data_IF_668490355597
#
_entry.id   IF_668490355597
#
_cell.length_a   1.000
_cell.length_b   1.000
_cell.length_c   1.000
_cell.angle_alpha   90.00
_cell.angle_beta   90.00
_cell.angle_gamma   90.00
#
_symmetry.space_group_name_H-M   'P 1'
#
loop_
_entity.id
_entity.type
_entity.pdbx_description
1 polymer ?
#
# COMPACT_ATOMS: atom_id res chain seq x y z
N UNK A 1 -14.17 1.27 9.84
CA UNK A 1 -13.09 0.79 8.88
C UNK A 1 -12.60 1.68 7.60
N UNK A 2 -11.95 1.92 6.90
CA UNK A 2 -11.39 2.47 5.81
C UNK A 2 -11.22 0.89 5.19
N UNK A 3 -11.66 1.03 4.05
CA UNK A 3 -11.51 -0.09 2.70
C UNK A 3 -10.05 -0.71 2.75
N UNK A 4 -9.21 0.12 2.84
CA UNK A 4 -7.73 0.19 2.74
C UNK A 4 -7.05 -0.99 3.70
N UNK A 5 -7.61 -0.75 4.74
CA UNK A 5 -7.02 -1.64 6.11
C UNK A 5 -7.23 -2.42 6.25
N UNK A 6 -8.78 -3.00 5.50
CA UNK A 6 -9.40 -4.31 5.28
C UNK A 6 -8.60 -5.16 4.03
N UNK A 7 -8.77 -4.29 3.21
CA UNK A 7 -7.86 -5.13 2.22
C UNK A 7 -6.72 -5.02 2.05
N UNK A 8 -5.70 -4.70 2.61
CA UNK A 8 -4.56 -5.04 3.52
C UNK A 8 -4.54 -6.27 4.31
N UNK A 9 -5.63 -6.35 4.79
CA UNK A 9 -5.41 -7.63 5.88
C UNK A 9 -6.24 -8.90 5.03
N UNK A 10 -7.10 -9.27 4.53
CA UNK A 10 -7.48 -9.67 3.45
C UNK A 10 -6.47 -9.80 2.87
N UNK A 11 -5.70 -9.73 1.84
CA UNK A 11 -4.41 -9.62 1.02
C UNK A 11 -3.22 -10.97 2.06
N UNK A 12 -2.86 -10.55 3.42
CA UNK A 12 -2.30 -11.47 4.33
C UNK A 12 -3.05 -12.41 4.40
N UNK A 13 -3.92 -12.84 4.49
CA UNK A 13 -5.03 -14.27 4.32
C UNK A 13 -5.10 -14.93 3.23
N UNK A 14 -5.49 -14.49 1.97
CA UNK A 14 -5.19 -14.83 0.74
C UNK A 14 -3.74 -15.56 0.32
N UNK A 15 -2.62 -16.61 1.13
CA UNK A 15 -1.29 -16.96 0.41
C UNK A 15 -1.87 -17.76 -0.44
N UNK A 16 -1.00 -17.81 -1.76
CA UNK A 16 -0.18 -18.78 -2.20
C UNK A 16 1.11 -17.95 -2.40
N UNK A 17 1.88 -18.44 -2.14
CA UNK A 17 2.97 -17.73 -1.43
C UNK A 17 4.31 -17.79 -2.56
N UNK A 18 4.30 -18.49 -3.57
CA UNK A 18 5.30 -18.55 -4.51
C UNK A 18 5.25 -17.39 -5.80
N UNK A 19 3.86 -17.24 -6.38
CA UNK A 19 3.18 -16.40 -7.18
C UNK A 19 3.41 -14.77 -6.82
N UNK A 20 2.99 -14.87 -5.61
CA UNK A 20 2.96 -14.04 -4.63
C UNK A 20 4.55 -12.97 -5.10
N UNK A 21 5.26 -13.85 -4.22
CA UNK A 21 6.80 -13.43 -4.12
C UNK A 21 7.17 -12.97 -5.41
N UNK A 22 7.70 -13.59 -6.66
CA UNK A 22 7.81 -13.25 -7.65
C UNK A 22 6.95 -11.54 -8.09
N UNK A 23 5.99 -11.49 -8.07
CA UNK A 23 5.41 -10.36 -8.11
C UNK A 23 5.80 -9.10 -7.01
N UNK A 24 6.00 -9.55 -5.85
CA UNK A 24 6.50 -8.31 -4.75
C UNK A 24 7.83 -8.11 -5.18
N UNK A 25 8.75 -9.23 -5.45
CA UNK A 25 9.98 -9.07 -6.47
C UNK A 25 10.17 -8.00 -7.65
N UNK A 26 9.13 -8.03 -8.65
CA UNK A 26 8.94 -6.94 -9.34
C UNK A 26 8.87 -5.67 -9.15
N UNK A 27 8.06 -5.44 -7.91
CA UNK A 27 7.22 -4.13 -7.64
C UNK A 27 8.90 -3.50 -7.20
N UNK A 28 9.04 -4.17 -5.73
CA UNK A 28 10.49 -3.97 -5.19
C UNK A 28 11.57 -3.81 -6.44
N UNK A 29 11.96 -4.20 -6.81
CA UNK A 29 13.29 -4.06 -8.19
C UNK A 29 12.47 -2.70 -8.84
N UNK A 30 11.34 -2.50 -9.47
CA UNK A 30 10.98 -1.19 -10.09
C UNK A 30 11.33 -0.05 -9.04
N UNK A 31 10.67 0.03 -7.64
CA UNK A 31 11.05 1.09 -6.81
C UNK A 31 12.60 1.40 -6.57
N UNK A 32 13.08 0.34 -6.23
CA UNK A 32 14.64 0.47 -6.08
C UNK A 32 14.93 1.19 -7.14
N UNK A 33 15.15 0.94 -8.77
CA UNK A 33 15.65 1.78 -9.89
C UNK A 33 15.06 2.84 -10.03
N UNK A 34 13.62 3.24 -9.26
CA UNK A 34 13.19 4.41 -9.29
C UNK A 34 14.26 5.16 -8.75
N UNK A 35 14.02 4.63 -7.13
CA UNK A 35 14.53 5.58 -5.99
C UNK A 35 16.33 5.51 -6.48
N UNK A 36 16.69 5.05 -6.63
CA UNK A 36 18.67 4.99 -6.77
C UNK A 36 18.19 5.91 -8.20
N UNK A 37 17.78 6.34 -8.87
CA UNK A 37 17.44 7.30 -10.04
C UNK A 37 17.40 8.59 -9.50
N UNK A 38 16.76 8.58 -9.46
CA UNK A 38 15.54 10.04 -8.36
C UNK A 38 17.06 10.71 -7.34
N UNK A 39 17.12 9.77 -6.58
CA UNK A 39 18.12 10.53 -5.38
C UNK A 39 19.53 9.83 -5.39
N UNK A 40 20.29 9.03 -6.51
CA UNK A 40 21.33 8.19 -6.40
C UNK A 40 21.20 7.07 -5.13
N UNK A 41 22.51 6.47 -5.65
CA UNK A 41 22.37 4.82 -5.11
C UNK A 41 22.93 4.61 -3.73
N UNK A 42 23.55 5.52 -3.00
CA UNK A 42 23.83 5.53 -1.74
C UNK A 42 22.40 5.42 -0.71
N UNK A 43 22.23 4.06 0.31
CA UNK A 43 20.91 4.41 1.41
C UNK A 43 21.46 5.47 2.07
N UNK A 44 22.11 6.38 2.34
CA UNK A 44 22.56 6.79 3.32
C UNK A 44 22.04 8.32 3.20
N UNK A 45 22.30 8.96 1.73
CA UNK A 45 21.90 10.13 1.29
C UNK A 45 20.46 9.70 0.53
N UNK A 46 19.90 8.42 0.24
CA UNK A 46 18.72 8.62 0.02
C UNK A 46 17.82 7.95 0.66
N UNK A 47 16.92 8.54 1.28
CA UNK A 47 16.18 7.92 2.96
C UNK A 47 15.15 6.97 2.10
N UNK A 48 14.13 7.32 0.78
CA UNK A 48 13.35 6.81 0.24
C UNK A 48 14.23 5.10 -0.61
N UNK A 49 15.09 5.05 -0.84
CA UNK A 49 16.07 4.21 -1.40
C UNK A 49 16.15 3.39 -0.21
N UNK A 50 16.52 4.11 1.24
CA UNK A 50 16.99 2.80 2.18
C UNK A 50 15.86 2.47 2.77
N UNK A 51 14.60 3.09 2.56
CA UNK A 51 13.16 2.15 3.06
C UNK A 51 13.24 1.29 1.93
N UNK A 52 13.08 1.22 0.79
CA UNK A 52 12.76 0.22 -0.16
C UNK A 52 13.96 -1.14 0.47
N UNK A 53 14.91 -1.22 0.53
CA UNK A 53 15.85 -1.91 0.78
C UNK A 53 15.66 -3.24 2.37
N UNK A 54 14.97 -1.54 2.95
CA UNK A 54 14.65 -2.48 4.14
C UNK A 54 13.57 -3.52 3.69
N UNK A 55 12.84 -2.83 2.85
CA UNK A 55 11.22 -3.84 2.66
C UNK A 55 11.55 -5.00 1.26
N UNK A 56 12.65 -5.11 0.60
CA UNK A 56 13.25 -6.08 -0.02
C UNK A 56 14.05 -7.20 0.69
N UNK A 57 14.84 -6.34 1.78
CA UNK A 57 15.17 -7.80 3.05
C UNK A 57 14.45 -8.65 3.58
N UNK A 58 13.26 -7.38 4.12
CA UNK A 58 11.93 -8.36 4.72
C UNK A 58 11.50 -9.03 3.85
N UNK A 59 11.04 -9.15 2.39
CA UNK A 59 10.78 -10.03 1.69
C UNK A 59 11.53 -10.79 1.27
N UNK A 60 12.72 -10.94 1.96
CA UNK A 60 14.20 -12.23 1.59
C UNK A 60 14.18 -11.93 -0.04
N UNK A 61 14.43 -10.55 -0.48
CA UNK A 61 15.12 -10.37 -1.75
C UNK A 61 16.72 -10.36 -1.50
N UNK A 62 16.78 -11.25 -2.58
CA UNK A 62 18.68 -11.57 -2.62
C UNK A 62 19.40 -10.60 -3.11
N UNK A 63 19.97 -10.07 -2.34
CA UNK A 63 21.60 -8.92 -1.95
C UNK A 63 21.34 -8.64 -3.31
N UNK A 64 22.00 -9.55 -4.07
CA UNK A 64 22.94 -9.54 -5.55
C UNK A 64 21.53 -8.74 -6.50
N UNK A 65 20.07 -9.03 -6.44
CA UNK A 65 19.01 -8.33 -6.99
C UNK A 65 18.83 -6.74 -6.75
N UNK A 66 19.05 -6.36 -5.71
CA UNK A 66 18.95 -4.99 -4.62
C UNK A 66 20.02 -4.35 -5.51
N UNK A 67 21.41 -4.76 -5.30
CA UNK A 67 22.44 -3.98 -6.04
C UNK A 67 22.17 -4.13 -7.48
N UNK A 68 21.66 -5.16 -8.25
CA UNK A 68 21.58 -4.43 -9.88
C UNK A 68 20.29 -3.86 -9.93
N UNK A 69 19.57 -3.81 -9.39
CA UNK A 69 17.65 -2.70 -9.48
C UNK A 69 19.11 -1.30 -9.30
N UNK A 70 19.60 -1.46 -8.21
CA UNK A 70 20.28 0.15 -7.85
C UNK A 70 21.31 0.24 -8.76
N UNK A 71 22.47 -0.18 -9.57
CA UNK A 71 23.20 -0.31 -10.95
C UNK A 71 21.94 0.19 -11.97
N UNK A 72 21.14 -0.32 -12.15
CA UNK A 72 20.15 -0.10 -13.28
C UNK A 72 19.75 1.30 -13.21
N UNK A 73 19.39 2.06 -11.78
CA UNK A 73 18.43 3.23 -11.06
C UNK A 73 19.77 4.25 -11.52
N UNK A 74 21.11 3.97 -11.03
CA UNK A 74 22.12 4.98 -10.66
C UNK A 74 23.08 5.00 -12.69
N UNK A 75 22.29 3.95 -13.82
CA UNK A 75 23.30 4.22 -14.98
C UNK A 75 24.57 3.53 -15.33
N UNK A 76 24.55 2.74 -13.90
CA UNK A 76 25.87 1.53 -14.31
C UNK A 76 25.33 0.54 -14.82
N UNK A 77 24.49 0.27 -15.02
CA UNK A 77 24.21 -0.78 -16.34
C UNK A 77 22.95 -1.10 -17.16
N UNK A 78 22.75 -1.59 -18.27
CA UNK A 78 21.48 -1.28 -18.94
C UNK A 78 20.33 -1.62 -18.31
N UNK A 79 19.27 -0.62 -18.29
CA UNK A 79 17.94 -1.04 -17.74
C UNK A 79 17.15 -0.43 -18.36
N UNK A 80 15.71 -1.02 -18.05
CA UNK A 80 14.56 -0.12 -18.51
C UNK A 80 14.48 0.95 -17.73
N UNK A 81 14.13 2.45 -18.25
CA UNK A 81 13.29 3.60 -17.31
C UNK A 81 11.71 3.00 -17.32
N UNK A 82 11.93 3.14 -15.78
CA UNK A 82 10.61 3.25 -15.57
C UNK A 82 9.89 4.94 -15.06
N UNK A 83 8.89 5.06 -15.08
CA UNK A 83 7.89 6.22 -15.01
C UNK A 83 6.83 6.44 -14.31
N UNK A 84 7.08 6.32 -13.25
CA UNK A 84 5.35 7.34 -12.00
C UNK A 84 4.52 7.78 -12.80
N UNK A 85 2.97 6.75 -12.97
CA UNK A 85 1.49 7.69 -12.93
C UNK A 85 0.98 6.87 -12.02
N UNK A 86 -0.31 7.81 -11.56
CA UNK A 86 -1.60 7.84 -10.87
C UNK A 86 -2.25 8.33 -11.34
N UNK A 87 -3.27 6.73 -11.31
CA UNK A 87 -4.50 7.18 -12.21
C UNK A 87 -5.88 6.90 -11.14
N UNK A 88 -6.66 7.80 -11.57
CA UNK A 88 -8.12 7.98 -10.62
C UNK A 88 -9.24 7.43 -11.68
N UNK A 89 -10.19 6.50 -10.64
CA UNK A 89 -11.03 5.75 -10.88
C UNK A 89 -12.35 5.94 -10.24
N UNK A 90 -13.21 5.57 -10.80
CA UNK A 90 -14.52 4.95 -9.71
C UNK A 90 -14.47 3.77 -9.79
N UNK A 91 -14.76 2.35 -9.10
CA UNK A 91 -15.06 1.10 -8.74
C UNK A 91 -16.12 1.33 -8.55
N UNK A 92 -17.27 -0.12 -8.89
CA UNK A 92 -18.02 -0.69 -8.19
C UNK A 92 -19.20 0.23 -7.16
N UNK A 93 -20.30 0.54 -7.60
CA UNK A 93 -20.99 1.44 -5.93
C UNK A 93 -20.37 2.85 -6.21
N UNK A 94 -19.74 3.34 -7.18
CA UNK A 94 -18.96 4.63 -6.88
C UNK A 94 -18.04 4.94 -5.89
N UNK A 95 -17.02 4.12 -5.24
CA UNK A 95 -16.24 4.11 -4.60
C UNK A 95 -15.16 4.97 -5.49
N UNK A 96 -14.41 5.82 -4.85
CA UNK A 96 -12.57 6.19 -5.03
C UNK A 96 -12.04 5.26 -4.78
N UNK A 97 -11.34 5.19 -6.44
CA UNK A 97 -10.14 4.51 -6.24
C UNK A 97 -8.83 5.15 -6.94
N UNK A 98 -7.78 5.16 -5.94
CA UNK A 98 -6.42 5.90 -6.71
C UNK A 98 -5.82 5.03 -6.80
N UNK A 99 -4.72 4.32 -7.99
CA UNK A 99 -4.10 3.74 -8.34
C UNK A 99 -2.91 4.50 -8.92
N UNK A 100 -1.12 4.01 -8.17
CA UNK A 100 0.19 4.05 -8.42
C UNK A 100 0.43 3.06 -9.15
N UNK A 101 1.05 3.56 -10.64
CA UNK A 101 1.55 2.75 -11.15
C UNK A 101 3.46 2.85 -11.14
N UNK A 102 4.63 1.90 -11.47
CA UNK A 102 5.40 2.31 -12.17
C UNK A 102 5.66 1.33 -13.84
N UNK A 103 5.38 2.03 -14.81
CA UNK A 103 5.78 1.07 -16.04
C UNK A 103 6.26 2.02 -16.90
N UNK A 104 6.86 1.08 -17.33
CA UNK A 104 7.51 1.57 -18.66
C UNK A 104 7.19 1.91 -20.40
N UNK A 105 5.89 2.09 -20.06
CA UNK A 105 4.97 2.27 -20.71
C UNK A 105 3.29 2.98 -20.64
N UNK A 106 3.18 4.16 -20.24
CA UNK A 106 2.04 4.67 -19.87
C UNK A 106 0.67 4.54 -20.23
N UNK A 107 0.90 4.48 -21.88
CA UNK A 107 -0.08 4.00 -22.76
C UNK A 107 -0.60 2.83 -22.59
N UNK A 108 0.07 2.04 -22.51
CA UNK A 108 -0.49 0.43 -22.11
C UNK A 108 -0.66 0.09 -21.19
N UNK A 109 -0.35 0.49 -19.99
CA UNK A 109 -0.43 0.92 -18.61
C UNK A 109 -2.20 0.97 -18.43
N UNK A 110 -2.24 2.30 -19.08
CA UNK A 110 -3.38 3.14 -18.90
C UNK A 110 -4.19 2.23 -19.44
N UNK A 111 -4.18 1.71 -20.69
CA UNK A 111 -5.22 0.94 -21.48
C UNK A 111 -5.35 -0.13 -20.55
N UNK A 112 -4.68 -0.80 -20.07
CA UNK A 112 -4.54 -2.28 -19.33
C UNK A 112 -5.73 -1.83 -18.12
N UNK A 113 -5.53 -1.16 -17.42
CA UNK A 113 -6.03 -0.32 -16.53
C UNK A 113 -7.28 -0.23 -16.47
N UNK A 114 -7.30 0.41 -17.57
CA UNK A 114 -8.92 1.04 -17.83
C UNK A 114 -10.08 -0.24 -18.49
N UNK A 115 -9.05 -1.54 -19.11
CA UNK A 115 -10.02 -2.57 -19.26
C UNK A 115 -10.32 -3.22 -18.04
N UNK A 116 -9.61 -3.46 -17.10
CA UNK A 116 -9.44 -4.09 -15.90
C UNK A 116 -11.04 -3.15 -14.85
N UNK A 117 -10.64 -1.92 -14.80
CA UNK A 117 -11.78 -1.49 -14.35
C UNK A 117 -13.13 -1.46 -14.98
N UNK A 118 -13.46 -1.46 -16.43
CA UNK A 118 -14.51 -1.50 -17.10
C UNK A 118 -15.01 -3.13 -17.14
N UNK A 119 -14.33 -4.04 -17.17
CA UNK A 119 -14.40 -5.66 -16.93
C UNK A 119 -15.35 -5.45 -15.25
N UNK A 120 -14.77 -5.22 -14.50
CA UNK A 120 -15.40 -5.25 -13.20
C UNK A 120 -16.33 -4.05 -12.28
N UNK A 121 -16.78 -3.75 -13.55
CA UNK A 121 -18.19 -2.31 -13.43
C UNK A 121 -17.38 -1.39 -12.82
N UNK A 122 -16.18 -0.65 -13.03
CA UNK A 122 -15.79 0.66 -12.65
C UNK A 122 -15.14 1.32 -14.15
N UNK A 123 -14.60 2.71 -13.87
CA UNK A 123 -14.24 3.36 -14.74
C UNK A 123 -13.23 4.19 -14.43
N UNK A 124 -12.38 4.76 -15.34
CA UNK A 124 -11.11 5.70 -15.12
C UNK A 124 -11.65 6.77 -15.19
N UNK A 125 -11.02 7.68 -14.53
CA UNK A 125 -11.25 9.09 -14.23
C UNK A 125 -10.53 10.17 -14.40
N UNK A 126 -11.07 11.16 -14.32
CA UNK A 126 -10.19 12.39 -15.26
C UNK A 126 -9.39 12.68 -14.05
N UNK A 127 -8.36 13.30 -14.26
CA UNK A 127 -7.42 14.11 -13.35
C UNK A 127 -8.05 15.05 -12.16
N UNK A 128 -7.50 14.66 -10.69
CA UNK A 128 -8.45 15.18 -9.92
C UNK A 128 -9.50 15.36 -9.47
N UNK A 129 -10.15 13.63 -9.84
CA UNK A 129 -11.90 13.45 -9.75
C UNK A 129 -11.87 12.76 -8.70
N UNK A 130 -11.25 12.30 -8.02
CA UNK A 130 -11.24 11.37 -6.68
C UNK A 130 -9.98 11.65 -5.55
N UNK A 131 -8.77 12.56 -6.13
CA UNK A 131 -7.53 12.60 -5.43
C UNK A 131 -7.98 13.54 -4.18
N UNK A 132 -8.77 14.84 -4.31
CA UNK A 132 -8.99 15.15 -2.97
C UNK A 132 -9.95 14.63 -2.21
N UNK A 133 -10.45 13.91 -2.51
CA UNK A 133 -10.87 12.98 -1.47
C UNK A 133 -10.29 11.92 -0.25
N UNK A 134 -9.14 12.04 -0.76
CA UNK A 134 -8.03 11.11 0.15
C UNK A 134 -7.00 12.34 0.92
N UNK A 135 -6.32 12.05 2.02
CA UNK A 135 -5.60 12.60 2.75
C UNK A 135 -3.88 11.65 2.72
N UNK A 136 -2.94 12.44 2.58
CA UNK A 136 -1.26 11.59 2.67
C UNK A 136 -1.03 11.29 4.05
N UNK A 137 -1.16 10.58 4.60
CA UNK A 137 -0.96 10.30 6.41
C UNK A 137 0.19 8.90 6.39
N UNK A 138 0.94 9.12 7.52
CA UNK A 138 1.04 7.92 8.10
C UNK A 138 0.19 7.10 8.87
N UNK A 139 0.42 5.80 8.31
CA UNK A 139 -0.40 4.80 8.78
C UNK A 139 0.31 3.77 9.24
N UNK A 140 0.02 3.10 10.39
CA UNK A 140 0.84 1.84 11.20
C UNK A 140 -0.59 1.07 11.51
N UNK A 141 -0.77 -0.24 11.70
CA UNK A 141 -1.85 -1.49 11.89
C UNK A 141 -0.95 -2.14 12.58
N UNK A 142 -1.27 -2.30 13.96
CA UNK A 142 -0.90 -3.32 15.38
C UNK A 142 -1.97 -4.21 15.53
N UNK A 143 -1.45 -5.21 15.10
CA UNK A 143 -2.40 -7.08 15.20
C UNK A 143 -2.38 -6.74 17.46
N UNK A 144 -3.78 -6.36 17.68
CA UNK A 144 -3.32 -6.76 19.27
C UNK A 144 -3.04 -8.46 19.85
N UNK A 145 -3.13 -9.37 18.99
CA UNK A 145 -2.64 -10.58 19.24
C UNK A 145 -1.41 -10.38 19.71
N UNK A 146 -0.44 -9.58 18.43
CA UNK A 146 0.74 -9.30 18.44
C UNK A 146 1.65 -8.42 19.23
N UNK A 147 1.09 -7.75 20.05
CA UNK A 147 1.21 -6.42 20.73
C UNK A 147 2.06 -6.98 21.78
N UNK A 148 2.77 -8.27 22.24
CA UNK A 148 3.14 -8.50 23.36
C UNK A 148 2.88 -8.37 24.49
N UNK A 149 1.24 -8.46 24.78
CA UNK A 149 0.94 -8.05 26.27
C UNK A 149 0.91 -6.56 26.43
N UNK A 150 0.81 -6.01 25.63
CA UNK A 150 0.83 -4.91 26.12
C UNK A 150 -0.50 -3.67 25.82
N UNK A 151 -0.60 -2.86 26.80
CA UNK A 151 -2.26 -2.66 26.45
C UNK A 151 -2.41 -1.21 25.61
N UNK A 152 -3.60 -0.78 25.29
CA UNK A 152 -4.20 -0.08 24.62
C UNK A 152 -3.77 1.17 24.79
N UNK A 153 -3.95 1.54 26.17
CA UNK A 153 -3.51 2.68 26.76
C UNK A 153 -1.84 3.25 26.72
N UNK A 154 -0.59 1.93 27.05
CA UNK A 154 0.69 2.35 27.01
C UNK A 154 1.04 2.44 25.18
N UNK A 155 0.27 1.62 24.24
CA UNK A 155 0.58 2.47 23.04
C UNK A 155 -0.24 3.62 22.36
N UNK A 156 -1.19 3.89 22.98
CA UNK A 156 -2.08 4.89 22.68
C UNK A 156 -0.88 6.45 23.25
N UNK A 157 0.02 6.39 24.32
CA UNK A 157 0.18 7.28 24.72
C UNK A 157 1.76 7.85 23.94
N UNK A 158 2.67 6.51 23.85
CA UNK A 158 3.64 6.05 23.25
C UNK A 158 3.15 7.20 22.03
N UNK A 159 2.96 6.49 21.25
CA UNK A 159 2.47 7.11 20.08
C UNK A 159 2.32 8.61 19.97
N UNK A 160 1.21 8.78 20.38
CA UNK A 160 0.90 10.50 20.40
C UNK A 160 1.79 11.31 21.27
N UNK A 161 2.90 10.81 22.21
CA UNK A 161 4.01 11.76 22.49
C UNK A 161 5.16 11.76 21.33
N UNK A 162 4.81 10.27 20.77
CA UNK A 162 5.51 10.46 19.31
C UNK A 162 5.29 11.34 18.42
N UNK A 163 3.82 12.28 18.39
CA UNK A 163 3.49 12.81 17.28
C UNK A 163 2.45 12.23 16.42
N UNK A 164 1.84 11.37 16.85
CA UNK A 164 0.58 10.57 16.35
C UNK A 164 -0.71 11.76 15.75
N UNK A 165 -1.07 11.94 14.87
CA UNK A 165 -2.67 12.32 15.25
C UNK A 165 -4.00 12.19 15.72
N UNK A 166 -4.28 10.87 15.20
CA UNK A 166 -4.92 9.74 15.61
C UNK A 166 -4.93 8.38 15.87
N UNK A 167 -5.19 7.86 17.13
CA UNK A 167 -5.60 6.49 17.28
C UNK A 167 -7.13 6.12 17.74
N UNK A 168 -6.89 4.61 16.82
CA UNK A 168 -8.44 3.87 16.44
C UNK A 168 -8.38 2.79 17.02
N UNK A 169 -9.31 2.08 17.68
CA UNK A 169 -9.54 0.72 17.52
C UNK A 169 -10.51 0.06 16.54
N UNK A 170 -9.72 -0.81 16.08
CA UNK A 170 -10.80 -1.75 14.91
C UNK A 170 -10.96 -3.33 15.01
N UNK A 171 -11.46 -3.53 16.71
CA UNK A 171 -11.39 -4.24 17.07
C UNK A 171 -10.37 -5.25 17.27
N UNK A 172 -9.84 -6.10 15.94
CA UNK A 172 -8.65 -6.79 16.08
C UNK A 172 -7.15 -6.12 15.90
N UNK A 173 -7.33 -5.44 15.75
CA UNK A 173 -6.29 -4.45 15.58
C UNK A 173 -6.11 -2.82 15.81
N UNK A 174 -5.20 -2.14 16.50
CA UNK A 174 -5.22 -0.67 16.66
C UNK A 174 -4.51 -0.43 15.20
N UNK A 175 -5.17 1.16 15.20
CA UNK A 175 -4.66 1.89 13.74
C UNK A 175 -4.29 3.32 14.40
N UNK A 176 -2.59 3.64 13.90
CA UNK A 176 -2.61 5.02 14.40
C UNK A 176 -2.12 5.92 13.25
N UNK A 177 -2.41 7.15 12.88
CA UNK A 177 -2.11 7.65 12.09
C UNK A 177 -1.28 9.24 12.39
N UNK A 178 -0.63 9.39 11.21
CA UNK A 178 -0.22 10.53 12.21
C UNK A 178 0.13 11.65 10.88
N UNK A 179 0.68 12.65 10.89
CA UNK A 179 1.24 13.02 9.59
C UNK A 179 2.46 12.75 8.77
N UNK A 180 2.62 12.79 7.37
CA UNK A 180 3.67 12.01 7.09
C UNK A 180 5.26 12.38 7.29
N UNK A 181 5.34 13.51 7.85
CA UNK A 181 6.14 14.43 8.66
C UNK A 181 6.76 13.22 9.76
N UNK A 182 5.69 12.86 10.80
CA UNK A 182 6.33 12.53 11.85
C UNK A 182 5.97 11.14 11.78
N UNK A 183 5.69 10.18 10.44
CA UNK A 183 5.54 8.62 10.51
C UNK A 183 6.94 7.96 11.15
N UNK A 184 8.29 8.65 10.71
CA UNK A 184 9.11 7.92 11.46
C UNK A 184 9.59 8.07 13.20
N UNK A 185 8.82 8.74 13.25
CA UNK A 185 9.01 8.94 15.25
C UNK A 185 8.15 8.03 15.42
N UNK A 186 6.54 8.00 14.88
CA UNK A 186 5.92 7.01 15.00
C UNK A 186 5.65 5.77 15.18
N UNK A 187 6.81 4.86 14.11
CA UNK A 187 7.13 3.93 14.50
C UNK A 187 7.96 3.77 15.00
N UNK A 188 9.31 4.28 15.13
CA UNK A 188 10.38 3.79 16.27
C UNK A 188 9.56 4.48 17.94
N UNK A 189 8.10 4.83 17.94
CA UNK A 189 7.60 4.48 19.12
C UNK A 189 6.96 3.21 19.68
N UNK A 190 6.59 2.84 18.28
CA UNK A 190 5.96 1.49 18.03
C UNK A 190 7.21 0.30 18.18
N UNK A 191 7.77 0.43 17.85
CA UNK A 191 9.08 -0.85 17.50
C UNK A 191 9.41 -0.80 19.24
N UNK A 192 9.91 0.47 20.25
CA UNK A 192 10.53 0.73 21.05
C UNK A 192 10.07 0.19 22.12
N UNK A 193 8.30 -0.07 22.08
CA UNK A 193 7.66 -0.98 22.74
C UNK A 193 7.80 -2.53 22.32
N UNK A 194 8.92 -3.04 21.44
CA UNK A 194 9.28 -4.29 21.26
C UNK A 194 8.04 -5.09 20.18
N UNK A 195 6.92 -4.08 19.69
CA UNK A 195 5.54 -4.42 18.83
C UNK A 195 6.40 -4.09 17.46
N UNK A 196 6.55 -5.08 16.48
CA UNK A 196 6.65 -5.84 15.25
C UNK A 196 5.39 -4.96 14.87
N UNK A 197 4.95 -4.08 14.11
CA UNK A 197 3.45 -3.56 13.10
C UNK A 197 3.15 -5.07 11.88
N UNK A 198 1.90 -5.12 11.82
CA UNK A 198 1.57 -5.76 10.45
C UNK A 198 1.54 -4.44 9.45
N UNK A 199 1.45 -3.57 9.31
CA UNK A 199 2.08 -2.55 8.39
C UNK A 199 2.28 -1.24 8.67
N UNK A 200 3.42 -0.66 8.39
CA UNK A 200 3.18 0.32 8.66
C UNK A 200 3.81 1.39 7.42
N UNK A 201 3.19 2.70 7.02
CA UNK A 201 3.93 3.34 5.46
C UNK A 201 2.68 4.26 5.23
N UNK A 202 3.38 5.14 4.59
CA UNK A 202 2.48 6.90 4.06
C UNK A 202 1.93 6.29 3.28
N UNK A 203 0.82 6.75 3.38
CA UNK A 203 -0.64 6.01 2.28
C UNK A 203 -1.62 7.31 2.20
N UNK A 204 -2.22 7.13 0.90
CA UNK A 204 -3.52 7.47 1.21
C UNK A 204 -4.51 7.17 1.85
N UNK A 205 -5.34 8.17 2.71
CA UNK A 205 -5.91 7.84 3.52
C UNK A 205 -7.29 8.40 3.23
N UNK A 206 -8.92 7.88 3.01
CA UNK A 206 -10.14 8.49 2.88
C UNK A 206 -10.61 9.16 3.55
N UNK A 207 -10.82 10.54 3.71
CA UNK A 207 -11.99 11.01 4.86
C UNK A 207 -13.11 10.70 4.82
N UNK A 208 -13.88 9.95 3.91
CA UNK A 208 -15.06 9.59 4.01
C UNK A 208 -15.23 7.84 2.81
N UNK A 209 -16.00 6.96 3.80
CA UNK A 209 -16.26 5.98 3.15
C UNK A 209 -17.02 5.25 2.54
N UNK A 210 -17.55 5.00 0.97
CA UNK A 210 -19.03 4.43 0.66
C UNK A 210 -19.04 3.08 1.03
N UNK A 211 -20.08 2.61 1.83
CA UNK A 211 -20.51 1.58 2.21
C UNK A 211 -20.70 0.42 1.04
N UNK A 212 -20.28 -0.75 0.84
CA UNK A 212 -20.65 -1.94 -0.34
C UNK A 212 -21.05 -3.22 0.50
N UNK A 213 -22.11 -3.81 0.03
CA UNK A 213 -22.52 -4.82 0.00
C UNK A 213 -22.96 -5.77 -0.96
N UNK A 214 -23.33 -7.25 -0.51
CA UNK A 214 -23.48 -8.09 -1.74
C UNK A 214 -23.01 -8.21 -3.09
N UNK A 215 -23.23 -8.24 -4.23
CA UNK A 215 -22.90 -8.23 -5.30
C UNK A 215 -21.81 -6.95 -5.73
N UNK A 216 -22.44 -5.89 -5.20
CA UNK A 216 -21.66 -4.97 -5.22
C UNK A 216 -20.10 -4.79 -4.56
N UNK A 217 -20.02 -4.77 -3.39
CA UNK A 217 -18.87 -5.57 -2.61
C UNK A 217 -18.18 -6.53 -3.12
N UNK A 218 -19.09 -7.82 -4.16
CA UNK A 218 -18.37 -9.19 -4.20
C UNK A 218 -17.41 -8.22 -5.82
N UNK A 219 -18.01 -7.96 -6.66
CA UNK A 219 -17.20 -7.04 -7.57
C UNK A 219 -16.11 -5.59 -7.40
N UNK A 220 -16.24 -5.45 -6.06
CA UNK A 220 -14.95 -4.72 -5.97
C UNK A 220 -14.08 -5.35 -5.14
N UNK A 221 -14.15 -6.38 -4.62
CA UNK A 221 -12.94 -7.60 -4.56
C UNK A 221 -12.26 -8.06 -5.37
N UNK A 222 -12.91 -8.25 -6.21
CA UNK A 222 -12.55 -9.20 -7.75
C UNK A 222 -11.71 -7.47 -8.62
N UNK A 223 -12.25 -6.35 -8.56
CA UNK A 223 -11.45 -5.39 -8.83
C UNK A 223 -10.26 -5.17 -8.23
N UNK A 224 -10.15 -4.81 -6.91
CA UNK A 224 -9.11 -5.22 -5.96
C UNK A 224 -8.23 -5.65 -6.62
N UNK A 225 -8.11 -7.34 -6.68
CA UNK A 225 -8.05 -8.20 -6.71
C UNK A 225 -7.31 -8.34 -8.38
N UNK A 226 -7.78 -7.78 -9.22
CA UNK A 226 -7.24 -7.92 -10.71
C UNK A 226 -6.27 -6.48 -10.50
N UNK A 227 -6.53 -5.53 -10.15
CA UNK A 227 -5.67 -4.70 -9.85
C UNK A 227 -4.31 -4.61 -8.56
N UNK A 228 -4.45 -5.21 -8.27
CA UNK A 228 -3.48 -5.94 -7.42
C UNK A 228 -2.32 -6.91 -8.07
N UNK A 229 -3.34 -8.08 -9.06
CA UNK A 229 -2.71 -8.66 -9.80
C UNK A 229 -2.01 -8.14 -10.83
N UNK A 230 -1.64 -6.63 -11.41
CA UNK A 230 -1.40 -6.11 -12.51
C UNK A 230 0.19 -5.86 -12.28
N UNK A 231 1.38 -5.93 -12.81
CA UNK A 231 2.27 -5.30 -12.91
C UNK A 231 3.04 -4.73 -12.54
N UNK A 232 2.34 -3.74 -13.43
CA UNK A 232 2.71 -1.73 -12.94
C UNK A 232 2.34 -1.37 -11.98
N UNK A 233 0.81 -1.91 -10.94
CA UNK A 233 0.43 -1.44 -10.15
C UNK A 233 1.47 -1.48 -9.03
N UNK A 234 1.45 -0.53 -8.08
CA UNK A 234 2.44 -0.51 -7.05
C UNK A 234 1.38 -0.22 -5.55
N UNK A 235 0.34 0.78 -5.61
CA UNK A 235 -0.41 0.73 -4.42
C UNK A 235 -1.62 0.98 -4.86
N UNK A 236 -2.71 0.59 -4.12
CA UNK A 236 -3.86 0.74 -4.79
C UNK A 236 -4.89 1.35 -3.59
N UNK A 237 -5.64 2.50 -3.34
CA UNK A 237 -5.86 2.99 -2.28
C UNK A 237 -7.16 3.84 -2.88
N UNK A 238 -8.21 3.25 -1.92
CA UNK A 238 -9.89 3.43 -1.97
C UNK A 238 -10.60 3.51 -0.67
N UNK A 239 -11.93 4.07 -1.01
CA UNK A 239 -12.88 5.11 -0.07
C UNK A 239 -14.24 3.35 0.39
N UNK A 240 -13.60 2.74 -0.27
CA UNK A 240 -15.04 1.68 -0.12
C UNK A 240 -14.92 0.96 1.21
N UNK A 241 -15.79 0.67 1.93
CA UNK A 241 -16.23 -0.37 3.30
C UNK A 241 -16.96 -1.05 2.86
N UNK A 242 -16.33 -2.32 3.52
CA UNK A 242 -17.00 -3.68 3.22
C UNK A 242 -16.84 -4.35 4.58
N UNK A 243 -18.17 -5.17 5.24
CA UNK A 243 -18.01 -5.91 6.53
C UNK A 243 -17.23 -7.12 6.38
N UNK A 244 -16.85 -7.62 7.43
CA UNK A 244 -16.51 -9.14 7.52
C UNK A 244 -16.92 -10.50 6.83
N UNK A 245 -18.46 -10.42 7.09
CA UNK A 245 -19.23 -11.40 6.83
C UNK A 245 -19.36 -11.50 5.28
N UNK A 246 -19.00 -10.14 4.73
CA UNK A 246 -18.79 -10.13 2.70
C UNK A 246 -17.46 -10.35 2.44
N UNK A 247 -16.48 -10.27 3.19
CA UNK A 247 -15.15 -10.51 3.44
C UNK A 247 -15.07 -12.12 3.12
N UNK A 248 -15.82 -12.84 4.42
CA UNK A 248 -15.76 -14.27 4.68
C UNK A 248 -16.61 -14.63 3.16
N UNK A 249 -17.37 -14.31 3.18
CA UNK A 249 -18.04 -14.79 1.42
C UNK A 249 -17.83 -14.22 0.62
N UNK A 250 -16.56 -13.89 0.35
CA UNK A 250 -16.09 -13.57 -1.22
C UNK A 250 -14.62 -14.40 -0.95
N UNK A 251 -13.98 -14.80 0.02
CA UNK A 251 -12.91 -15.97 0.39
C UNK A 251 -13.80 -17.75 -0.01
N UNK A 252 -14.59 -18.08 0.29
CA UNK A 252 -15.53 -19.25 0.25
C UNK A 252 -15.61 -19.89 -1.19
#
# INVERSE_FOLDING_TARGET
MSGHSKWASIKHKKGALDAKRGRIFTRLIKELTVAARAGGGDPDMNPRLRTIIGDAKAANMPAENIKRAIRRGTGEEPGVSYEEAQYEAYGPGGAAVIIDVLTDNKNRAAGEIRHLLEKHGGNLAAPNAVAWMFNKKGYIVVDKAKAGGKDEETLMNAVLEAGADDFQDDGENWEVYSAPESFAAVNEAVKALGIEPTSAKVSLIPQNTVKLEGKVAQQMMKLMEALDDHDDVQNISSNFDISEKEIEASLA
#
